data_IF_204510238910
#
_entry.id   IF_204510238910
#
_cell.length_a   1.000
_cell.length_b   1.000
_cell.length_c   1.000
_cell.angle_alpha   90.00
_cell.angle_beta   90.00
_cell.angle_gamma   90.00
#
_symmetry.space_group_name_H-M   'P 1'
#
loop_
_entity.id
_entity.type
_entity.pdbx_description
1 polymer ?
#
# COMPACT_ATOMS: atom_id res chain seq x y z
N UNK A 1 7.33 18.16 -4.31
CA UNK A 1 8.02 17.13 -3.54
C UNK A 1 7.41 16.05 -2.98
N UNK A 2 6.58 15.45 -3.40
CA UNK A 2 6.19 14.05 -2.46
C UNK A 2 6.93 13.33 -1.44
N UNK A 3 6.56 12.92 -0.49
CA UNK A 3 6.85 12.05 0.99
C UNK A 3 5.79 11.04 1.04
N UNK A 4 6.16 9.74 0.42
CA UNK A 4 5.40 8.31 0.67
C UNK A 4 6.00 7.86 1.32
N UNK A 5 5.95 7.53 3.12
CA UNK A 5 6.42 6.63 3.86
C UNK A 5 5.13 4.96 3.75
N UNK A 6 6.20 3.83 3.26
CA UNK A 6 4.96 2.63 3.34
C UNK A 6 6.06 1.90 4.33
N UNK A 7 5.33 0.98 5.32
CA UNK A 7 5.64 -0.13 6.60
C UNK A 7 4.99 -1.51 5.89
N UNK A 8 6.26 -2.26 5.45
CA UNK A 8 5.84 -3.48 5.28
C UNK A 8 5.50 -4.43 6.50
N UNK A 9 4.69 -5.08 6.01
CA UNK A 9 3.66 -6.14 6.74
C UNK A 9 4.55 -7.25 7.77
N UNK A 10 5.42 -7.63 7.67
CA UNK A 10 6.56 -8.91 7.89
C UNK A 10 8.01 -8.68 7.68
N UNK A 11 9.16 -8.73 8.33
CA UNK A 11 10.80 -8.63 8.52
C UNK A 11 11.01 -7.14 8.07
N UNK A 12 10.81 -6.31 7.99
CA UNK A 12 11.74 -5.02 8.14
C UNK A 12 10.92 -4.44 8.90
N UNK A 13 11.10 -3.75 9.82
CA UNK A 13 10.74 -2.69 11.12
C UNK A 13 11.15 -1.07 10.31
N UNK A 14 12.00 -1.19 8.86
CA UNK A 14 12.47 0.16 8.37
C UNK A 14 11.13 0.58 7.46
N UNK A 15 10.59 1.67 7.52
CA UNK A 15 9.70 2.20 6.76
C UNK A 15 10.85 2.77 5.35
N UNK A 16 9.94 2.17 4.44
CA UNK A 16 10.13 2.28 3.31
C UNK A 16 9.73 3.59 2.12
N UNK A 17 10.94 5.00 2.61
CA UNK A 17 10.52 5.93 2.16
C UNK A 17 10.67 6.35 0.53
N UNK A 18 9.54 7.14 -0.35
CA UNK A 18 9.53 7.18 -1.52
C UNK A 18 10.08 8.60 -1.55
N UNK A 19 10.59 9.00 -2.23
CA UNK A 19 10.11 10.98 -2.86
C UNK A 19 10.04 10.96 -4.24
N UNK A 20 9.10 11.69 -4.54
CA UNK A 20 8.38 11.61 -5.94
C UNK A 20 8.09 12.95 -6.09
N UNK A 21 7.84 13.76 -7.29
CA UNK A 21 7.40 14.88 -7.99
C UNK A 21 6.29 14.49 -8.28
N UNK A 22 4.90 15.64 -8.07
CA UNK A 22 3.73 15.89 -8.51
C UNK A 22 3.71 15.37 -10.22
N UNK A 23 2.67 14.56 -10.05
CA UNK A 23 2.61 14.20 -11.38
C UNK A 23 3.31 12.49 -11.74
N UNK A 24 4.55 11.89 -10.69
CA UNK A 24 4.99 10.76 -10.50
C UNK A 24 3.96 9.88 -9.85
N UNK A 25 4.47 8.08 -10.56
CA UNK A 25 3.82 7.38 -10.18
C UNK A 25 4.63 6.68 -8.99
N UNK A 26 4.21 5.94 -8.23
CA UNK A 26 5.28 5.67 -6.74
C UNK A 26 4.39 3.53 -6.42
N UNK A 27 5.49 3.31 -6.28
CA UNK A 27 5.15 1.65 -5.99
C UNK A 27 5.82 1.06 -4.84
N UNK A 28 5.09 0.46 -4.17
CA UNK A 28 5.54 -0.20 -3.00
C UNK A 28 5.14 -1.68 -3.04
N UNK A 29 6.36 -2.72 -2.22
CA UNK A 29 5.43 -4.12 -2.61
C UNK A 29 5.60 -4.36 -0.81
N UNK A 30 4.60 -5.15 -0.58
CA UNK A 30 4.77 -5.77 0.29
C UNK A 30 4.86 -7.39 0.19
N UNK A 31 6.06 -7.81 1.41
CA UNK A 31 6.01 -9.70 1.24
C UNK A 31 4.73 -9.76 2.48
N UNK A 32 4.20 -11.23 2.10
CA UNK A 32 3.68 -11.76 2.92
C UNK A 32 4.15 -13.11 3.25
N UNK A 33 3.92 -13.94 4.23
CA UNK A 33 3.76 -15.48 4.44
C UNK A 33 3.07 -16.47 3.71
N UNK A 34 3.57 -17.26 2.96
CA UNK A 34 3.12 -18.61 2.26
C UNK A 34 1.32 -18.55 3.16
N UNK A 35 1.86 -19.16 4.12
CA UNK A 35 0.49 -19.31 4.97
C UNK A 35 -0.95 -17.97 5.16
N UNK A 36 -0.06 -17.02 4.72
CA UNK A 36 -1.22 -16.39 4.24
C UNK A 36 -1.21 -16.11 3.15
N UNK A 37 -1.36 -16.51 2.26
CA UNK A 37 -1.98 -16.68 0.85
C UNK A 37 -3.20 -16.23 0.56
N UNK A 38 -3.86 -16.70 0.99
CA UNK A 38 -5.61 -16.68 0.98
C UNK A 38 -6.35 -15.56 2.00
N UNK A 39 -4.99 -14.82 2.46
CA UNK A 39 -5.61 -13.88 3.37
C UNK A 39 -5.79 -12.61 1.86
N UNK A 40 -6.62 -11.42 2.17
CA UNK A 40 -6.88 -10.20 1.51
C UNK A 40 -5.73 -8.88 1.86
N UNK A 41 -5.15 -9.09 0.62
CA UNK A 41 -3.74 -7.84 0.47
C UNK A 41 -4.83 -6.06 0.52
N UNK A 42 -4.68 -5.81 1.74
CA UNK A 42 -4.84 -4.17 2.25
C UNK A 42 -3.37 -3.50 2.11
N UNK A 43 -4.24 -2.41 1.10
CA UNK A 43 -3.01 -0.95 1.59
C UNK A 43 -3.40 -0.04 2.43
N UNK A 44 -2.80 0.77 2.94
CA UNK A 44 -4.03 1.50 4.56
C UNK A 44 -2.94 2.76 4.10
N UNK A 45 -4.00 3.91 4.26
CA UNK A 45 -3.27 5.03 4.83
C UNK A 45 -3.03 5.28 6.05
N UNK A 46 -2.18 6.00 6.61
CA UNK A 46 -3.03 6.40 8.37
C UNK A 46 -3.51 7.77 8.35
N UNK A 47 -4.44 8.40 9.23
CA UNK A 47 -4.47 9.56 9.40
C UNK A 47 -3.65 9.72 10.85
N UNK A 48 -4.09 11.04 11.11
CA UNK A 48 -3.75 11.30 12.59
C UNK A 48 -4.24 10.66 14.01
N UNK A 49 -5.07 10.20 13.44
CA UNK A 49 -5.97 8.97 15.14
C UNK A 49 -5.35 7.90 14.53
N UNK A 50 -4.38 7.43 13.72
CA UNK A 50 -3.79 5.90 13.81
C UNK A 50 -4.96 4.55 12.88
N UNK A 51 -5.55 5.49 12.53
CA UNK A 51 -7.23 4.81 12.30
C UNK A 51 -6.63 4.54 10.56
N UNK A 52 -6.87 3.55 9.73
CA UNK A 52 -6.75 3.24 8.90
C UNK A 52 -8.27 3.66 7.21
N UNK A 53 -7.98 5.01 6.90
CA UNK A 53 -9.20 5.95 6.01
C UNK A 53 -9.16 5.34 4.82
N UNK A 54 -8.54 5.39 4.27
CA UNK A 54 -8.38 4.42 3.10
C UNK A 54 -7.60 3.49 2.74
N UNK A 55 -8.16 2.44 2.55
CA UNK A 55 -8.06 1.13 2.12
C UNK A 55 -8.22 0.83 0.75
N UNK A 56 -6.78 0.18 -0.22
CA UNK A 56 -6.75 -0.08 -1.14
C UNK A 56 -6.71 -1.76 -1.06
N UNK A 57 -7.85 -2.58 -1.80
CA UNK A 57 -8.11 -3.72 -2.19
C UNK A 57 -8.09 -4.68 -3.15
N UNK A 58 -6.98 -5.58 -4.14
CA UNK A 58 -7.84 -6.26 -4.99
C UNK A 58 -8.55 -7.11 -5.32
N UNK A 59 -9.20 -7.46 -3.77
CA UNK A 59 -9.96 -8.65 -3.74
C UNK A 59 -11.43 -8.37 -2.98
N UNK A 60 -11.76 -7.04 -2.84
CA UNK A 60 -12.99 -6.48 -2.04
C UNK A 60 -13.36 -5.45 -2.82
N UNK A 61 -14.10 -5.34 -3.55
CA UNK A 61 -15.21 -4.40 -4.20
C UNK A 61 -15.84 -3.34 -3.63
N UNK A 62 -15.83 -3.09 -2.09
CA UNK A 62 -16.57 -2.33 -1.17
C UNK A 62 -14.91 -1.01 -0.53
N UNK A 63 -14.22 -1.59 -0.98
CA UNK A 63 -12.88 -0.86 -0.59
C UNK A 63 -12.41 0.19 -1.87
N UNK A 64 -12.59 1.34 -1.60
CA UNK A 64 -12.41 2.43 -2.37
C UNK A 64 -11.43 2.76 -2.87
N UNK A 65 -11.30 2.22 -4.32
CA UNK A 65 -10.15 3.08 -5.12
C UNK A 65 -9.63 4.15 -4.55
N UNK A 66 -8.44 4.59 -4.08
CA UNK A 66 -7.79 5.88 -5.04
C UNK A 66 -7.71 5.78 -5.95
N UNK A 67 -8.41 6.89 -6.39
CA UNK A 67 -9.37 6.23 -7.73
C UNK A 67 -8.61 5.92 -9.20
N UNK A 68 -7.00 6.35 -9.03
CA UNK A 68 -6.22 5.56 -9.50
C UNK A 68 -5.59 4.10 -9.35
N UNK A 69 -4.79 4.35 -8.13
CA UNK A 69 -4.52 2.92 -7.80
C UNK A 69 -4.63 1.84 -8.00
N UNK A 70 -3.24 0.75 -8.34
CA UNK A 70 -3.46 -0.51 -8.52
C UNK A 70 -2.42 -1.35 -7.69
N UNK A 71 -3.75 -2.26 -7.03
CA UNK A 71 -3.04 -3.64 -6.58
C UNK A 71 -2.47 -4.94 -7.20
N UNK A 72 -1.71 -5.11 -7.47
CA UNK A 72 -1.49 -6.54 -8.47
C UNK A 72 -0.60 -7.74 -6.99
N UNK A 73 -1.60 -8.72 -6.85
CA UNK A 73 -1.04 -9.77 -6.32
C UNK A 73 0.06 -10.76 -6.80
N UNK A 74 1.37 -10.67 -5.92
CA UNK A 74 1.95 -12.20 -7.20
C UNK A 74 2.66 -13.16 -6.34
N UNK A 75 1.69 -14.24 -5.73
CA UNK A 75 1.74 -15.17 -5.08
C UNK A 75 2.47 -16.30 -5.24
N UNK A 76 3.82 -16.38 -6.21
CA UNK A 76 4.14 -16.98 -6.38
C UNK A 76 5.71 -16.49 -6.03
N UNK A 77 5.90 -15.22 -5.51
CA UNK A 77 7.15 -14.12 -4.99
C UNK A 77 6.38 -14.12 -3.77
N UNK A 78 5.69 -14.46 -3.55
CA UNK A 78 4.69 -14.00 -2.01
C UNK A 78 4.54 -12.84 -1.21
N UNK A 79 4.03 -11.53 -2.57
CA UNK A 79 4.56 -10.28 -2.62
C UNK A 79 3.04 -9.88 -2.99
N UNK A 80 2.75 -8.21 -2.50
CA UNK A 80 1.99 -7.84 -3.87
C UNK A 80 2.74 -6.40 -3.71
N UNK A 81 2.13 -5.70 -4.90
CA UNK A 81 2.51 -4.67 -5.31
C UNK A 81 1.45 -3.53 -5.11
N UNK A 82 1.70 -2.25 -4.99
CA UNK A 82 0.35 -1.51 -4.73
C UNK A 82 1.39 -0.21 -5.58
N UNK A 83 0.54 0.17 -6.55
CA UNK A 83 1.27 1.55 -7.42
C UNK A 83 0.36 3.21 -7.01
N UNK A 84 0.40 3.95 -7.09
CA UNK A 84 -0.17 5.39 -7.07
C UNK A 84 0.30 6.13 -7.95
N UNK A 85 -0.72 6.19 -9.19
CA UNK A 85 0.11 6.53 -10.74
C UNK A 85 -0.47 8.37 -10.03
N UNK A 86 0.09 9.09 -10.80
CA UNK A 86 -0.28 10.76 -10.45
C UNK A 86 -0.10 11.41 -9.33
N UNK A 87 0.95 11.12 -8.23
CA UNK A 87 0.69 11.59 -6.72
C UNK A 87 0.74 13.44 -6.93
N UNK A 88 0.24 13.46 -6.21
CA UNK A 88 0.35 14.82 -5.33
C UNK A 88 0.39 15.43 -4.15
N UNK A 89 0.93 16.85 -4.12
CA UNK A 89 1.17 16.62 -2.36
C UNK A 89 -0.39 16.49 -1.55
N UNK A 90 -1.37 16.12 -1.68
CA UNK A 90 -2.31 14.99 -0.89
C UNK A 90 -2.02 13.89 -0.42
N UNK A 91 -1.18 13.02 -1.78
CA UNK A 91 -0.57 12.02 -1.34
C UNK A 91 0.47 11.33 -0.08
N UNK A 92 1.13 12.84 0.16
CA UNK A 92 1.81 12.68 1.17
C UNK A 92 1.46 11.98 2.51
N UNK A 93 2.21 10.88 2.90
CA UNK A 93 1.88 10.42 4.50
C UNK A 93 2.43 8.89 4.70
N UNK A 94 2.14 8.59 5.72
CA UNK A 94 2.11 7.16 6.06
C UNK A 94 1.45 6.11 5.31
N UNK A 95 2.01 4.95 4.90
CA UNK A 95 1.07 3.77 4.80
C UNK A 95 1.60 2.68 5.20
N UNK A 96 0.67 1.61 4.93
CA UNK A 96 1.41 0.49 5.63
C UNK A 96 0.47 -1.07 5.02
N UNK A 97 1.36 -1.77 4.18
CA UNK A 97 1.27 -3.32 4.21
C UNK A 97 -0.16 -4.06 5.39
N UNK A 98 -1.56 -4.06 4.91
CA UNK A 98 -1.97 -5.01 5.94
C UNK A 98 -2.24 -6.45 5.01
N UNK A 99 -3.20 -7.62 5.85
CA UNK A 99 -3.73 -9.02 5.47
C UNK A 99 -4.85 -9.20 6.63
N UNK A 100 -5.84 -9.29 5.64
CA UNK A 100 -7.06 -9.65 6.00
C UNK A 100 -7.34 -10.76 6.07
N UNK A 101 -7.60 -12.07 6.67
CA UNK A 101 -7.71 -13.49 7.10
C UNK A 101 -9.44 -13.53 6.43
#
# INVERSE_FOLDING_TARGET
IVIVLAHSPKGSNAPVGQTAYTGDSVSFTCKYPQADQNSIRLFCRRDGNFSCTNRISAQLSNYTKLATSSLSDDKQNELYKVTIPMVTHQDSGKYWCALKR
#
